data_IF_122883628517
#
_entry.id   IF_122883628517
#
_cell.length_a   1.000
_cell.length_b   1.000
_cell.length_c   1.000
_cell.angle_alpha   90.00
_cell.angle_beta   90.00
_cell.angle_gamma   90.00
#
_symmetry.space_group_name_H-M   'P 1'
#
loop_
_entity.id
_entity.type
_entity.pdbx_description
1 polymer ?
#
# COMPACT_ATOMS: atom_id res chain seq x y z
N UNK A 1 -8.16 6.65 -13.37
CA UNK A 1 -7.73 7.20 -11.86
C UNK A 1 -7.42 8.58 -11.77
N UNK A 2 -7.28 9.29 -11.03
CA UNK A 2 -6.37 10.50 -11.04
C UNK A 2 -5.36 10.63 -9.91
N UNK A 3 -4.59 11.16 -10.44
CA UNK A 3 -3.62 11.54 -9.55
C UNK A 3 -3.49 12.18 -8.41
N UNK A 4 -2.63 12.36 -7.23
CA UNK A 4 -3.22 13.26 -6.68
C UNK A 4 -1.44 13.69 -6.05
N UNK A 5 -1.48 14.89 -6.02
CA UNK A 5 -0.23 15.41 -5.03
C UNK A 5 -0.25 16.75 -4.16
N UNK A 6 0.69 17.04 -3.70
CA UNK A 6 0.49 17.53 -2.29
C UNK A 6 1.37 19.07 -3.25
N UNK A 7 0.83 20.04 -2.80
CA UNK A 7 1.31 21.30 -2.64
C UNK A 7 1.23 21.73 -1.52
N UNK A 8 2.73 22.76 -1.12
CA UNK A 8 2.69 23.15 0.02
C UNK A 8 4.14 24.29 0.15
N UNK A 9 3.74 25.57 1.04
CA UNK A 9 5.35 26.06 1.39
C UNK A 9 5.51 25.59 2.99
N UNK A 10 6.21 25.38 3.47
CA UNK A 10 6.90 24.67 4.45
C UNK A 10 7.99 25.65 4.79
N UNK A 11 8.08 25.94 6.31
CA UNK A 11 9.29 26.75 7.32
C UNK A 11 10.35 25.64 7.18
N UNK A 12 11.96 25.47 6.69
CA UNK A 12 12.49 24.79 6.59
C UNK A 12 12.85 24.13 8.08
N UNK A 13 12.87 24.93 9.18
CA UNK A 13 13.63 24.60 10.20
C UNK A 13 12.55 23.99 11.25
N UNK A 14 11.57 24.20 10.83
CA UNK A 14 10.19 23.40 11.58
C UNK A 14 8.87 22.22 11.02
N UNK A 15 9.27 22.32 10.08
CA UNK A 15 8.03 22.33 9.06
C UNK A 15 6.59 22.92 9.15
N UNK A 16 6.44 23.92 9.61
CA UNK A 16 5.55 25.00 9.93
C UNK A 16 5.02 25.39 8.76
N UNK A 17 3.67 25.65 8.56
CA UNK A 17 3.03 25.62 7.10
C UNK A 17 1.76 27.00 7.67
N UNK A 18 1.67 27.59 9.09
CA UNK A 18 0.81 28.33 9.27
C UNK A 18 0.77 28.60 10.54
N UNK A 19 -0.26 30.18 10.91
CA UNK A 19 -0.49 30.84 12.31
C UNK A 19 -1.37 31.26 12.35
N UNK A 20 -2.27 30.92 13.39
CA UNK A 20 -3.74 31.24 13.60
C UNK A 20 -4.56 31.64 12.02
N UNK A 21 -4.20 30.98 11.24
CA UNK A 21 -5.11 30.44 10.16
C UNK A 21 -4.80 31.42 9.04
N UNK A 22 -3.63 32.15 9.40
CA UNK A 22 -2.57 32.36 8.29
C UNK A 22 -1.58 32.03 7.56
N UNK A 23 -0.70 32.61 6.57
CA UNK A 23 0.86 32.00 6.00
C UNK A 23 1.67 32.93 7.08
N UNK A 24 2.95 32.43 7.23
CA UNK A 24 3.50 32.91 8.48
C UNK A 24 4.50 34.14 7.88
N UNK A 25 4.59 34.01 6.62
CA UNK A 25 5.15 34.88 5.34
C UNK A 25 4.07 35.41 4.13
N UNK A 26 4.79 36.13 3.23
CA UNK A 26 4.38 36.28 2.11
C UNK A 26 5.08 36.70 1.17
N UNK A 27 5.37 35.59 0.13
CA UNK A 27 5.92 35.42 -1.28
C UNK A 27 5.00 35.55 -2.16
N UNK A 28 5.16 36.54 -2.87
CA UNK A 28 4.31 36.12 -4.48
C UNK A 28 5.24 35.65 -5.51
N UNK A 29 5.93 35.39 -5.98
CA UNK A 29 6.71 34.31 -6.19
C UNK A 29 6.08 32.96 -6.47
N UNK A 30 6.05 32.35 -4.78
CA UNK A 30 5.49 31.00 -4.20
C UNK A 30 3.56 30.91 -4.70
N UNK A 31 3.25 31.92 -4.75
CA UNK A 31 1.97 31.93 -5.06
C UNK A 31 1.51 32.38 -6.50
N UNK A 32 2.40 32.58 -7.14
CA UNK A 32 2.35 32.52 -8.74
C UNK A 32 2.69 30.99 -9.34
N UNK A 33 3.56 30.62 -8.25
CA UNK A 33 3.84 28.86 -8.89
C UNK A 33 2.79 28.39 -8.22
N UNK A 34 2.35 28.58 -7.07
CA UNK A 34 0.91 27.55 -7.05
C UNK A 34 -0.32 27.14 -7.70
N UNK A 35 -0.62 28.97 -8.35
CA UNK A 35 -1.50 29.25 -9.29
C UNK A 35 -1.04 28.62 -10.48
N UNK A 36 -0.11 28.96 -11.00
CA UNK A 36 -0.13 28.32 -12.28
C UNK A 36 0.50 26.26 -12.35
N UNK A 37 1.00 25.67 -11.44
CA UNK A 37 0.84 24.30 -10.85
C UNK A 37 -0.73 23.79 -10.89
N UNK A 38 -1.36 24.67 -10.09
CA UNK A 38 -2.86 23.79 -10.04
C UNK A 38 -3.76 24.23 -11.04
N UNK A 39 -3.59 25.16 -11.86
CA UNK A 39 -4.22 25.53 -13.04
C UNK A 39 -3.68 25.18 -14.66
N UNK A 40 -2.51 24.85 -14.51
CA UNK A 40 -1.82 24.50 -15.98
C UNK A 40 -2.51 22.81 -16.03
N UNK A 41 -3.33 22.60 -16.92
CA UNK A 41 -3.49 21.04 -17.61
C UNK A 41 -2.36 20.97 -19.13
N UNK A 42 -2.50 19.39 -19.07
CA UNK A 42 -2.01 18.95 -20.34
C UNK A 42 -3.01 19.04 -21.16
N UNK A 43 -4.26 18.38 -20.65
CA UNK A 43 -5.44 18.33 -21.91
C UNK A 43 -6.70 19.59 -21.21
N UNK A 44 -6.48 20.47 -22.70
CA UNK A 44 -7.24 21.75 -22.84
C UNK A 44 -8.11 21.64 -22.10
N UNK A 45 -9.16 20.76 -22.60
CA UNK A 45 -10.64 20.29 -22.38
C UNK A 45 -11.03 20.45 -20.81
N UNK A 46 -10.01 19.56 -20.26
CA UNK A 46 -9.92 19.42 -18.60
C UNK A 46 -9.62 20.79 -17.57
N UNK A 47 -10.36 20.63 -16.21
CA UNK A 47 -9.54 20.83 -15.03
C UNK A 47 -9.01 20.45 -13.99
N UNK A 48 -8.04 21.02 -13.25
CA UNK A 48 -7.49 20.18 -11.99
C UNK A 48 -8.61 20.81 -10.72
N UNK A 49 -8.46 19.70 -9.78
CA UNK A 49 -8.89 20.28 -8.47
C UNK A 49 -8.05 20.30 -7.24
N UNK A 50 -8.49 21.55 -7.13
CA UNK A 50 -7.67 22.07 -5.40
C UNK A 50 -8.57 21.09 -4.40
N UNK A 51 -7.86 20.14 -3.17
CA UNK A 51 -9.15 19.85 -2.19
C UNK A 51 -8.00 20.45 -1.15
N UNK A 52 -9.30 20.94 -0.26
CA UNK A 52 -8.65 21.64 1.47
C UNK A 52 -9.39 21.28 2.30
N UNK A 53 -9.19 21.02 3.18
CA UNK A 53 -9.91 21.15 4.47
C UNK A 53 -10.35 22.61 4.88
N UNK A 54 -11.64 22.73 5.17
CA UNK A 54 -12.08 23.65 5.96
C UNK A 54 -11.72 24.76 6.70
N UNK A 55 -10.31 24.96 7.74
CA UNK A 55 -9.60 25.90 8.24
C UNK A 55 -8.89 26.59 7.15
N UNK A 56 -8.45 25.69 5.69
CA UNK A 56 -7.67 26.88 4.81
C UNK A 56 -8.24 27.39 4.01
N UNK A 57 -10.08 26.72 3.99
CA UNK A 57 -10.85 27.21 3.29
C UNK A 57 -11.13 28.88 3.49
N UNK A 58 -11.25 29.00 5.04
CA UNK A 58 -11.74 29.74 5.87
C UNK A 58 -10.42 30.70 5.64
N UNK A 59 -9.38 30.43 5.77
CA UNK A 59 -7.91 31.66 5.59
C UNK A 59 -7.93 32.45 4.56
N UNK A 60 -8.83 31.59 3.36
CA UNK A 60 -8.64 32.11 1.99
C UNK A 60 -9.45 33.82 1.85
N UNK A 61 -9.03 35.13 1.68
CA UNK A 61 -9.14 36.04 1.38
C UNK A 61 -10.91 36.27 0.67
N UNK A 62 -11.81 36.51 1.06
CA UNK A 62 -12.80 36.04 0.20
C UNK A 62 -13.49 36.65 -1.08
N UNK A 63 -12.50 37.51 -1.66
CA UNK A 63 -12.58 37.79 -3.04
C UNK A 63 -11.77 36.91 -3.81
N UNK A 64 -10.62 35.69 -3.23
CA UNK A 64 -10.49 34.87 -3.63
C UNK A 64 -10.99 33.48 -3.98
N UNK A 65 -11.84 33.36 -3.27
CA UNK A 65 -12.97 32.05 -2.85
C UNK A 65 -14.05 32.03 -4.10
N UNK A 66 -14.14 31.02 -4.38
CA UNK A 66 -13.10 29.89 -5.17
C UNK A 66 -12.08 30.39 -5.42
N UNK A 67 -11.45 29.59 -5.51
CA UNK A 67 -9.87 29.56 -6.20
C UNK A 67 -10.52 29.70 -7.95
N UNK A 68 -10.05 30.32 -8.48
CA UNK A 68 -10.68 30.35 -10.20
C UNK A 68 -9.55 29.62 -11.36
N UNK A 69 -10.34 28.77 -12.01
CA UNK A 69 -10.10 28.09 -12.88
C UNK A 69 -9.66 26.67 -12.27
N UNK A 70 -10.50 25.86 -11.23
CA UNK A 70 -10.06 24.75 -10.42
C UNK A 70 -11.84 24.53 -9.74
N UNK A 71 -11.59 23.05 -9.79
CA UNK A 71 -12.77 22.63 -8.97
C UNK A 71 -12.18 22.71 -7.86
N UNK A 72 -13.18 23.42 -6.50
CA UNK A 72 -12.57 23.28 -5.50
C UNK A 72 -13.37 22.68 -4.59
N UNK A 73 -12.79 22.14 -3.67
CA UNK A 73 -13.13 20.89 -2.94
C UNK A 73 -13.04 21.10 -1.54
N UNK A 74 -14.35 20.96 -0.33
CA UNK A 74 -13.59 21.44 0.78
C UNK A 74 -13.97 20.71 1.62
N UNK A 75 -13.01 19.97 2.85
CA UNK A 75 -13.25 18.80 3.49
C UNK A 75 -14.27 19.44 5.05
N UNK A 76 -14.99 18.73 5.37
CA UNK A 76 -15.42 18.81 6.35
C UNK A 76 -16.30 17.69 7.34
N UNK A 77 -16.15 17.36 8.87
CA UNK A 77 -16.86 16.53 9.00
C UNK A 77 -18.58 16.84 9.51
N UNK A 78 -18.57 18.42 9.37
CA UNK A 78 -20.02 18.75 10.09
C UNK A 78 -20.56 18.79 8.55
N UNK A 79 -21.96 17.88 9.00
CA UNK A 79 -22.72 17.92 8.14
C UNK A 79 -23.46 19.10 7.67
N UNK A 80 -23.84 19.95 8.28
CA UNK A 80 -24.36 21.31 8.25
C UNK A 80 -23.23 22.57 7.64
N UNK A 81 -22.18 22.60 7.88
CA UNK A 81 -21.08 23.13 7.10
C UNK A 81 -21.13 22.87 5.01
N UNK A 82 -20.81 20.84 5.28
CA UNK A 82 -21.28 20.73 4.06
C UNK A 82 -22.11 20.90 3.14
N UNK A 83 -23.10 21.27 3.68
CA UNK A 83 -24.81 21.81 3.20
C UNK A 83 -24.36 23.07 2.60
N UNK A 84 -23.82 24.28 3.82
CA UNK A 84 -23.69 25.28 3.76
C UNK A 84 -23.08 25.53 2.17
N UNK A 85 -21.20 25.06 2.18
CA UNK A 85 -20.42 24.84 1.27
C UNK A 85 -21.10 24.13 -0.05
N UNK A 86 -21.65 23.54 -0.45
CA UNK A 86 -22.81 22.92 -1.45
C UNK A 86 -23.31 23.80 -2.02
N UNK A 87 -23.98 24.86 -1.42
CA UNK A 87 -24.97 25.47 -1.98
C UNK A 87 -24.31 26.83 -2.65
N UNK A 88 -22.76 26.72 -2.85
CA UNK A 88 -22.05 27.68 -3.20
C UNK A 88 -21.68 27.34 -4.31
N UNK A 89 -21.65 28.22 -5.47
CA UNK A 89 -21.51 27.78 -6.65
C UNK A 89 -19.76 28.02 -6.82
N UNK A 90 -19.75 26.57 -7.37
CA UNK A 90 -17.86 26.14 -7.84
C UNK A 90 -17.61 25.42 -6.97
N UNK A 91 -18.11 25.35 -5.33
CA UNK A 91 -17.63 24.45 -4.51
C UNK A 91 -18.57 23.03 -4.13
N UNK A 92 -17.26 22.07 -4.32
CA UNK A 92 -17.75 20.86 -3.35
C UNK A 92 -17.46 20.34 -2.52
N UNK A 93 -18.48 19.73 -1.93
CA UNK A 93 -18.04 19.77 -0.30
C UNK A 93 -17.70 18.11 -0.08
N UNK A 94 -16.90 17.68 0.86
CA UNK A 94 -17.16 16.26 1.01
C UNK A 94 -16.81 16.07 2.56
N UNK A 95 -16.99 14.40 3.14
CA UNK A 95 -16.45 14.17 4.61
C UNK A 95 -15.16 14.02 4.81
N UNK A 96 -14.62 13.12 3.64
CA UNK A 96 -13.38 13.05 3.95
C UNK A 96 -12.72 13.28 2.49
N UNK A 97 -11.38 12.44 1.99
CA UNK A 97 -10.69 12.62 0.93
C UNK A 97 -11.33 11.41 0.06
N UNK A 98 -11.84 10.45 0.18
CA UNK A 98 -12.05 9.21 -0.47
C UNK A 98 -13.45 9.57 -1.23
N UNK A 99 -14.38 10.64 -0.42
CA UNK A 99 -15.77 10.46 -0.86
C UNK A 99 -15.23 12.00 -1.66
N UNK A 100 -14.31 13.03 -1.84
CA UNK A 100 -13.99 13.72 -2.41
C UNK A 100 -13.14 13.28 -3.61
N UNK A 101 -12.37 12.14 -3.78
CA UNK A 101 -12.09 11.82 -4.74
C UNK A 101 -13.30 10.74 -5.53
N UNK A 102 -14.34 10.86 -5.02
CA UNK A 102 -15.68 10.22 -5.88
C UNK A 102 -16.62 10.83 -6.32
N UNK A 103 -16.28 11.96 -5.91
CA UNK A 103 -17.01 12.86 -6.12
C UNK A 103 -16.93 13.27 -7.29
N UNK A 104 -15.08 13.54 -7.77
CA UNK A 104 -14.55 14.49 -8.89
C UNK A 104 -14.92 13.30 -10.19
N UNK A 105 -15.26 13.89 -11.30
CA UNK A 105 -15.48 13.76 -12.57
C UNK A 105 -14.32 14.56 -13.76
N UNK A 106 -14.07 14.21 -14.15
CA UNK A 106 -13.76 14.74 -15.87
C UNK A 106 -12.20 15.80 -14.95
N UNK A 107 -11.64 15.96 -13.96
CA UNK A 107 -10.05 16.52 -13.70
C UNK A 107 -9.26 15.62 -14.15
N UNK A 108 -8.57 16.39 -14.62
CA UNK A 108 -6.87 15.85 -15.21
C UNK A 108 -5.86 15.15 -13.68
N UNK A 109 -5.98 16.57 -12.93
CA UNK A 109 -4.91 16.36 -11.70
C UNK A 109 -5.77 16.47 -10.57
N UNK A 110 -5.60 15.95 -9.03
CA UNK A 110 -5.60 16.78 -7.96
C UNK A 110 -4.48 17.10 -7.05
N UNK A 111 -5.10 18.52 -6.59
CA UNK A 111 -3.99 18.96 -5.41
C UNK A 111 -4.27 18.80 -4.28
N UNK A 112 -3.72 18.35 -2.95
CA UNK A 112 -3.99 18.85 -1.76
C UNK A 112 -3.24 20.21 -1.66
N UNK A 113 -4.01 20.85 -1.10
CA UNK A 113 -3.36 22.73 -0.89
C UNK A 113 -3.59 22.79 0.80
N UNK A 114 -3.88 21.42 1.71
CA UNK A 114 -3.69 21.85 3.13
C UNK A 114 -5.24 21.59 3.67
N UNK A 115 -5.25 22.11 5.13
CA UNK A 115 -3.98 21.97 6.10
C UNK A 115 -3.94 20.42 6.34
N UNK A 116 -2.76 20.69 7.55
CA UNK A 116 -1.75 20.33 8.56
C UNK A 116 -2.58 18.30 8.41
N UNK A 117 -4.06 18.24 8.83
CA UNK A 117 -4.77 16.90 8.56
C UNK A 117 -4.70 15.92 7.51
N UNK A 118 -5.07 17.25 6.11
CA UNK A 118 -4.82 16.97 5.02
C UNK A 118 -3.93 16.13 4.60
N UNK A 119 -2.81 16.72 4.78
CA UNK A 119 -1.64 16.50 4.91
C UNK A 119 -1.20 14.98 5.26
N UNK A 120 -1.33 15.09 6.34
CA UNK A 120 -1.19 13.71 7.01
C UNK A 120 -1.82 12.50 6.24
N UNK A 121 -3.17 12.70 5.95
CA UNK A 121 -3.90 11.66 5.58
C UNK A 121 -3.26 11.53 4.07
N UNK A 122 -2.67 12.28 2.69
CA UNK A 122 -2.51 12.58 1.47
C UNK A 122 -1.35 11.67 1.70
N UNK A 123 -0.17 12.16 2.25
CA UNK A 123 1.05 11.80 2.11
C UNK A 123 1.05 9.88 2.60
N UNK A 124 0.04 9.52 3.27
CA UNK A 124 -0.39 7.86 3.41
C UNK A 124 -1.23 7.32 2.58
N UNK A 125 -1.70 8.37 2.01
CA UNK A 125 -2.75 7.74 0.29
C UNK A 125 -2.10 7.46 -0.86
N UNK A 126 -2.30 6.05 -1.32
CA UNK A 126 -1.26 5.51 -2.19
C UNK A 126 -1.08 6.38 -3.96
N UNK A 127 -2.07 6.82 -4.03
CA UNK A 127 -2.87 7.40 -5.01
C UNK A 127 -1.78 8.72 -4.85
N UNK A 128 -1.29 9.41 -3.66
CA UNK A 128 -1.11 10.52 -3.99
C UNK A 128 0.86 10.25 -4.00
N UNK A 129 1.32 10.19 -5.17
CA UNK A 129 2.44 10.02 -6.01
C UNK A 129 3.64 11.02 -6.06
N UNK A 130 3.42 12.69 -5.41
CA UNK A 130 3.96 13.52 -5.82
C UNK A 130 3.78 14.75 -4.20
N UNK A 131 5.14 15.43 -4.26
CA UNK A 131 4.55 16.81 -3.40
C UNK A 131 5.62 17.77 -3.87
N UNK A 132 4.95 18.90 -4.02
CA UNK A 132 5.37 20.30 -4.29
C UNK A 132 6.09 21.16 -2.99
N UNK A 133 7.19 20.85 -2.85
CA UNK A 133 7.23 21.69 -1.35
C UNK A 133 8.49 23.21 -1.99
N UNK A 134 7.74 23.98 -1.27
CA UNK A 134 8.35 25.51 -1.42
C UNK A 134 9.26 25.46 0.51
N UNK A 135 10.21 25.13 0.17
CA UNK A 135 11.17 25.42 1.49
C UNK A 135 11.44 26.54 1.88
N UNK A 136 10.81 27.36 2.80
CA UNK A 136 11.38 28.95 2.93
C UNK A 136 12.03 29.01 4.67
N UNK A 137 13.10 29.85 4.46
CA UNK A 137 14.34 29.88 5.38
C UNK A 137 13.88 30.86 5.82
N UNK A 138 14.22 30.94 7.89
CA UNK A 138 14.07 31.68 8.61
C UNK A 138 13.64 30.97 10.10
N UNK A 139 13.12 31.72 11.29
CA UNK A 139 12.49 31.21 12.06
C UNK A 139 11.12 31.69 11.82
N UNK A 140 10.20 30.82 12.83
CA UNK A 140 8.72 31.38 12.00
C UNK A 140 8.03 30.61 13.53
N UNK A 141 7.36 31.41 13.76
CA UNK A 141 6.06 30.91 14.92
C UNK A 141 5.24 30.32 14.29
N UNK A 142 4.37 28.84 14.55
CA UNK A 142 3.78 28.39 13.92
C UNK A 142 2.76 27.20 14.32
N UNK A 143 1.62 27.06 14.17
CA UNK A 143 0.81 26.36 15.00
C UNK A 143 -0.03 25.20 14.20
N UNK A 144 0.33 25.04 13.38
CA UNK A 144 0.15 24.29 12.14
C UNK A 144 1.41 23.63 11.61
N UNK A 145 1.81 22.33 11.06
CA UNK A 145 2.93 21.67 10.73
C UNK A 145 2.55 20.85 9.49
N UNK A 146 3.45 20.86 8.29
CA UNK A 146 3.64 19.28 7.55
C UNK A 146 4.14 18.33 7.96
N UNK A 147 4.37 17.38 7.36
CA UNK A 147 4.51 15.85 7.97
C UNK A 147 5.96 15.58 8.02
N UNK A 148 6.29 15.79 9.51
CA UNK A 148 8.13 15.51 9.49
C UNK A 148 8.68 14.45 8.99
N UNK A 149 7.87 13.48 7.73
CA UNK A 149 8.70 12.53 7.20
C UNK A 149 8.33 11.62 6.00
N UNK A 150 8.07 12.57 4.76
CA UNK A 150 7.30 11.95 3.61
C UNK A 150 8.22 10.85 3.69
N UNK A 151 9.68 10.81 3.69
CA UNK A 151 10.81 9.79 3.25
C UNK A 151 10.12 8.34 3.77
N UNK A 152 9.47 8.29 5.49
CA UNK A 152 8.65 7.17 5.55
C UNK A 152 7.30 6.89 4.85
N UNK A 153 6.72 7.60 4.12
CA UNK A 153 6.03 7.31 3.06
C UNK A 153 6.34 6.80 1.91
N UNK A 154 7.90 6.86 1.29
CA UNK A 154 7.93 6.38 0.09
C UNK A 154 8.42 7.53 -0.79
N UNK A 155 8.70 8.73 -0.55
CA UNK A 155 8.84 10.07 -1.14
C UNK A 155 10.40 9.97 -1.06
N UNK A 156 10.79 10.45 -2.22
CA UNK A 156 12.47 10.83 -2.51
C UNK A 156 12.02 12.30 -3.50
N UNK A 157 13.12 12.87 -2.59
CA UNK A 157 13.31 14.09 -3.55
C UNK A 157 14.02 13.45 -4.68
N UNK A 158 13.79 14.57 -6.23
CA UNK A 158 13.84 14.74 -7.47
C UNK A 158 14.37 15.29 -8.11
N UNK A 159 14.19 16.75 -7.57
CA UNK A 159 14.30 18.16 -7.89
C UNK A 159 14.34 18.80 -7.04
N UNK A 160 14.99 20.18 -7.04
CA UNK A 160 15.56 21.19 -6.67
C UNK A 160 16.24 21.83 -6.99
N UNK A 161 14.97 23.55 -7.02
CA UNK A 161 15.17 24.56 -7.56
C UNK A 161 16.93 24.99 -7.36
N UNK A 162 17.46 26.19 -7.86
CA UNK A 162 18.25 27.12 -7.67
C UNK A 162 17.19 27.75 -6.24
N UNK A 163 18.35 28.55 -5.11
CA UNK A 163 17.83 29.08 -4.21
C UNK A 163 17.48 30.23 -4.62
N UNK A 164 16.11 31.30 -4.30
CA UNK A 164 15.46 32.74 -4.77
C UNK A 164 15.40 33.09 -3.72
N UNK A 165 15.46 34.52 -3.48
CA UNK A 165 15.07 35.23 -2.44
C UNK A 165 14.12 36.68 -2.63
N UNK A 166 13.05 36.48 -2.23
CA UNK A 166 11.94 37.79 -1.71
C UNK A 166 12.06 38.16 -0.36
N UNK A 167 11.76 39.71 -0.48
CA UNK A 167 11.83 40.53 0.50
C UNK A 167 12.83 40.23 1.59
N UNK A 168 13.93 39.50 1.46
CA UNK A 168 15.06 39.05 2.31
C UNK A 168 14.99 37.62 2.82
N UNK A 169 13.73 36.64 2.46
CA UNK A 169 13.18 35.80 2.59
C UNK A 169 14.07 34.80 1.24
N UNK A 170 14.52 34.06 2.10
CA UNK A 170 15.35 32.68 1.23
C UNK A 170 14.20 31.63 1.41
N UNK A 171 14.48 31.61 -0.18
CA UNK A 171 13.52 30.14 -0.54
C UNK A 171 13.85 28.94 -1.48
N UNK A 172 13.75 27.64 -1.87
CA UNK A 172 13.71 26.61 -2.52
C UNK A 172 12.61 25.67 -3.20
N UNK A 173 12.08 25.54 -4.69
CA UNK A 173 11.40 24.65 -4.60
C UNK A 173 12.06 23.22 -4.35
N UNK A 174 11.22 22.16 -4.30
CA UNK A 174 11.70 21.21 -4.49
C UNK A 174 10.43 20.26 -4.41
N UNK A 175 10.82 19.01 -5.36
CA UNK A 175 10.17 18.46 -6.00
C UNK A 175 10.31 16.89 -5.46
N UNK A 176 9.26 16.48 -5.09
CA UNK A 176 9.26 14.93 -3.85
C UNK A 176 8.39 14.22 -5.00
N UNK A 177 8.84 12.85 -5.22
CA UNK A 177 7.94 11.42 -5.64
C UNK A 177 7.92 10.11 -5.04
N UNK A 178 6.99 9.98 -4.93
CA UNK A 178 6.70 8.28 -4.40
C UNK A 178 7.15 7.06 -5.25
N UNK A 179 8.17 6.69 -4.98
CA UNK A 179 8.62 5.33 -5.67
C UNK A 179 7.25 4.58 -5.80
N UNK A 180 6.93 3.55 -6.69
CA UNK A 180 5.92 2.96 -6.95
C UNK A 180 6.37 1.39 -5.94
N UNK A 181 5.24 0.97 -5.32
CA UNK A 181 5.63 -0.32 -4.61
C UNK A 181 6.26 -1.42 -5.08
N UNK A 182 6.05 -1.99 -6.16
CA UNK A 182 6.76 -2.73 -7.18
C UNK A 182 7.81 -2.55 -7.72
N UNK A 183 8.20 -1.32 -7.51
CA UNK A 183 9.44 -1.26 -7.71
C UNK A 183 10.53 -1.96 -6.63
N UNK A 184 10.40 -2.51 -5.62
CA UNK A 184 10.86 -3.03 -4.29
C UNK A 184 10.82 -5.15 -5.20
N UNK A 185 10.16 -5.02 -5.60
CA UNK A 185 10.24 -6.30 -5.98
C UNK A 185 11.38 -6.36 -7.66
N UNK A 186 11.64 -5.63 -8.46
CA UNK A 186 11.93 -5.46 -9.08
C UNK A 186 13.39 -5.31 -8.88
N UNK A 187 13.95 -4.57 -7.92
CA UNK A 187 15.20 -3.94 -7.58
C UNK A 187 15.44 -5.05 -6.74
N UNK A 188 14.68 -6.07 -5.70
CA UNK A 188 15.09 -7.41 -5.89
C UNK A 188 15.80 -8.38 -6.44
N UNK A 189 15.12 -8.28 -7.62
CA UNK A 189 15.50 -9.34 -8.87
C UNK A 189 16.93 -8.86 -8.80
N UNK A 190 16.80 -7.74 -9.19
CA UNK A 190 18.02 -7.18 -10.04
C UNK A 190 19.26 -7.53 -9.14
N UNK A 191 19.06 -7.19 -7.59
CA UNK A 191 20.27 -7.01 -6.75
C UNK A 191 19.76 -8.60 -6.81
N UNK A 192 19.53 -10.02 -6.83
CA UNK A 192 19.88 -11.27 -7.00
C UNK A 192 20.58 -11.30 -8.03
N UNK A 193 20.34 -10.39 -9.24
CA UNK A 193 21.15 -11.16 -10.35
C UNK A 193 22.78 -10.58 -10.13
N UNK A 194 22.93 -9.21 -10.03
CA UNK A 194 23.99 -8.47 -9.33
C UNK A 194 24.80 -9.20 -8.66
N UNK A 195 24.48 -9.49 -7.58
CA UNK A 195 25.05 -9.61 -6.53
C UNK A 195 25.20 -11.39 -5.06
N UNK A 196 23.84 -11.88 -6.50
CA UNK A 196 23.09 -13.40 -5.78
C UNK A 196 24.63 -14.19 -5.89
N UNK A 197 24.41 -15.41 -4.75
CA UNK A 197 25.55 -16.16 -4.79
C UNK A 197 24.93 -17.58 -5.41
N UNK A 198 25.53 -17.96 -7.30
CA UNK A 198 25.66 -19.07 -7.82
C UNK A 198 25.50 -20.38 -6.79
N UNK A 199 24.41 -21.07 -6.89
CA UNK A 199 24.08 -22.78 -6.15
C UNK A 199 23.93 -23.44 -7.95
N UNK A 200 24.44 -24.76 -7.57
CA UNK A 200 23.78 -25.64 -8.24
C UNK A 200 22.85 -26.29 -7.73
N UNK A 201 22.03 -27.08 -8.47
CA UNK A 201 21.23 -28.07 -7.93
C UNK A 201 21.09 -29.51 -8.88
N UNK A 202 21.15 -30.97 -8.45
CA UNK A 202 20.89 -31.73 -8.83
C UNK A 202 20.14 -32.24 -10.39
N UNK A 203 19.32 -30.70 -10.70
CA UNK A 203 18.99 -30.74 -12.45
C UNK A 203 19.79 -29.96 -13.46
N UNK A 204 21.39 -29.87 -13.06
CA UNK A 204 21.90 -28.66 -13.89
C UNK A 204 21.10 -27.09 -14.35
N UNK A 205 19.94 -26.95 -13.63
CA UNK A 205 19.29 -25.47 -13.52
C UNK A 205 20.15 -24.33 -12.80
N UNK A 206 20.46 -24.70 -12.08
CA UNK A 206 20.79 -24.00 -11.08
C UNK A 206 20.24 -22.64 -10.30
N UNK A 207 20.80 -22.14 -9.20
CA UNK A 207 20.15 -20.81 -9.17
C UNK A 207 20.89 -19.70 -8.60
N UNK A 208 20.56 -18.28 -8.74
CA UNK A 208 21.38 -17.31 -7.89
C UNK A 208 20.39 -16.96 -6.91
N UNK A 209 20.96 -16.50 -5.66
CA UNK A 209 20.05 -16.88 -4.57
C UNK A 209 20.39 -15.52 -3.63
N UNK A 210 20.02 -14.97 -2.41
CA UNK A 210 20.26 -13.93 -1.73
C UNK A 210 19.59 -14.80 -0.44
N UNK A 211 20.37 -14.46 1.16
CA UNK A 211 19.85 -14.75 2.31
C UNK A 211 19.24 -13.40 2.54
N UNK A 212 17.84 -13.75 3.51
CA UNK A 212 17.24 -12.24 3.76
C UNK A 212 16.98 -11.69 2.73
N UNK A 213 15.48 -10.88 3.18
CA UNK A 213 14.65 -9.80 1.71
C UNK A 213 13.77 -9.28 2.57
N UNK A 214 12.96 -7.94 2.12
CA UNK A 214 11.83 -8.01 2.88
C UNK A 214 11.73 -6.85 1.85
N UNK A 215 9.90 -6.96 2.00
CA UNK A 215 9.15 -5.66 1.01
C UNK A 215 7.85 -5.38 1.86
N UNK A 216 7.43 -4.44 1.59
CA UNK A 216 6.46 -3.80 2.13
C UNK A 216 5.02 -3.78 1.59
N UNK A 217 3.65 -3.85 1.21
CA UNK A 217 3.19 -3.27 0.45
C UNK A 217 1.65 -2.60 1.01
N UNK A 218 1.20 -1.59 0.65
CA UNK A 218 -0.06 -0.94 0.88
C UNK A 218 -1.35 -1.63 0.55
N UNK A 219 -1.86 -1.77 1.61
CA UNK A 219 -3.67 -2.26 1.34
C UNK A 219 -5.15 -1.76 1.77
N UNK A 220 -4.21 0.49 1.91
CA UNK A 220 -5.23 0.68 2.11
C UNK A 220 -6.16 1.28 0.87
N UNK A 221 -7.56 1.99 1.27
CA UNK A 221 -8.00 2.84 0.12
C UNK A 221 -8.38 1.90 -1.13
N UNK A 222 -8.45 0.69 -0.74
CA UNK A 222 -8.63 -0.85 -1.77
C UNK A 222 -8.01 -1.01 -3.05
N UNK A 223 -6.45 -0.47 -2.25
CA UNK A 223 -5.82 -1.14 -3.30
C UNK A 223 -4.53 -2.36 -2.75
N UNK A 224 -4.82 -3.17 -3.90
CA UNK A 224 -4.51 -3.99 -3.89
C UNK A 224 -3.04 -4.61 -4.68
N UNK A 225 -1.68 -5.35 -4.19
CA UNK A 225 -0.42 -5.17 -5.15
C UNK A 225 -0.40 -6.41 -6.13
N UNK A 226 -0.97 -6.53 -6.46
CA UNK A 226 -0.95 -7.36 -7.63
C UNK A 226 0.00 -6.63 -9.25
N UNK A 227 1.27 -7.60 -9.30
CA UNK A 227 2.13 -7.04 -9.91
C UNK A 227 1.85 -6.82 -10.75
N UNK A 228 2.23 -5.75 -12.09
CA UNK A 228 2.03 -5.14 -13.00
C UNK A 228 2.87 -5.76 -14.12
N UNK A 229 3.81 -5.90 -13.86
CA UNK A 229 4.98 -5.64 -14.79
C UNK A 229 4.97 -7.64 -15.48
N UNK A 230 4.71 -8.22 -15.02
CA UNK A 230 3.87 -9.45 -15.48
C UNK A 230 2.61 -10.02 -14.86
N UNK A 231 2.01 -9.71 -15.61
CA UNK A 231 0.25 -10.78 -15.83
C UNK A 231 0.54 -11.92 -14.35
N UNK A 232 -0.76 -11.85 -13.25
CA UNK A 232 -0.62 -13.01 -11.96
C UNK A 232 -1.89 -13.33 -12.32
N UNK A 233 -1.33 -14.62 -12.44
CA UNK A 233 -2.34 -15.70 -12.32
C UNK A 233 -3.70 -15.68 -10.93
N UNK A 234 -4.51 -14.76 -11.40
CA UNK A 234 -4.92 -14.15 -10.10
C UNK A 234 -6.07 -15.12 -9.17
N UNK A 235 -6.92 -15.66 -10.97
CA UNK A 235 -7.74 -16.50 -10.24
C UNK A 235 -7.37 -17.57 -9.58
N UNK A 236 -6.21 -18.59 -9.91
CA UNK A 236 -5.35 -19.23 -9.24
C UNK A 236 -5.32 -19.11 -7.65
N UNK A 237 -4.51 -17.78 -7.30
CA UNK A 237 -4.45 -17.22 -6.19
C UNK A 237 -5.73 -17.27 -5.03
N UNK A 238 -6.45 -16.22 -5.97
CA UNK A 238 -7.41 -16.30 -4.91
C UNK A 238 -8.51 -17.94 -4.56
N UNK A 239 -8.55 -18.77 -5.65
CA UNK A 239 -9.16 -20.07 -5.32
C UNK A 239 -7.99 -20.90 -4.46
N UNK A 240 -6.66 -20.78 -4.29
CA UNK A 240 -5.46 -21.51 -3.31
C UNK A 240 -5.56 -20.82 -2.19
N UNK A 241 -6.07 -19.46 -2.15
CA UNK A 241 -5.92 -19.04 -0.86
C UNK A 241 -7.56 -19.23 -0.28
N UNK A 242 -8.86 -19.47 -0.46
CA UNK A 242 -10.36 -20.11 -0.41
C UNK A 242 -9.47 -21.79 -0.03
N UNK A 243 -9.07 -22.35 -0.88
CA UNK A 243 -8.83 -23.96 -0.43
C UNK A 243 -7.19 -23.95 0.66
N UNK A 244 -6.99 -23.25 1.30
CA UNK A 244 -6.34 -23.07 2.20
C UNK A 244 -6.81 -22.87 3.65
N UNK A 245 -8.06 -21.86 3.36
CA UNK A 245 -8.75 -21.19 4.42
C UNK A 245 -10.15 -22.60 4.73
N UNK A 246 -10.29 -23.32 3.84
CA UNK A 246 -11.01 -24.19 4.06
C UNK A 246 -10.36 -25.40 4.82
N UNK A 247 -8.91 -25.48 5.09
CA UNK A 247 -8.49 -26.89 5.61
C UNK A 247 -8.35 -27.66 4.26
N UNK A 248 -8.46 -27.97 3.42
CA UNK A 248 -8.50 -28.80 2.65
C UNK A 248 -7.33 -28.96 1.86
N UNK A 249 -7.04 -30.31 1.48
CA UNK A 249 -5.68 -31.26 1.92
C UNK A 249 -5.74 -31.57 -0.16
N UNK A 250 -6.64 -32.20 -0.63
CA UNK A 250 -6.78 -32.35 -1.63
C UNK A 250 -6.86 -31.67 -2.79
N UNK A 251 -5.77 -32.06 -3.50
CA UNK A 251 -6.07 -30.84 -4.70
C UNK A 251 -6.58 -30.34 -6.18
N UNK A 252 -6.68 -32.10 -6.25
CA UNK A 252 -8.47 -32.24 -7.16
C UNK A 252 -9.46 -31.04 -7.43
N UNK A 253 -9.93 -30.94 -6.30
CA UNK A 253 -10.56 -29.22 -5.80
C UNK A 253 -10.59 -28.69 -6.57
N UNK A 254 -8.92 -28.08 -6.58
CA UNK A 254 -8.52 -26.67 -7.94
C UNK A 254 -8.27 -27.10 -8.84
N UNK A 255 -7.96 -28.79 -9.43
CA UNK A 255 -7.79 -29.02 -10.56
C UNK A 255 -9.57 -29.15 -11.45
N UNK A 256 -10.61 -29.17 -10.49
CA UNK A 256 -12.07 -29.30 -11.21
C UNK A 256 -12.21 -27.81 -11.67
N UNK A 257 -11.68 -26.73 -10.87
CA UNK A 257 -12.12 -25.41 -11.03
C UNK A 257 -10.84 -24.79 -12.42
N UNK A 258 -9.86 -25.88 -12.95
CA UNK A 258 -8.88 -25.49 -13.78
C UNK A 258 -7.53 -24.76 -13.11
N UNK A 259 -7.19 -25.22 -12.44
CA UNK A 259 -6.37 -24.49 -11.36
C UNK A 259 -5.23 -25.97 -11.26
N UNK A 260 -4.34 -25.74 -11.85
CA UNK A 260 -3.10 -26.71 -11.95
C UNK A 260 -1.97 -26.63 -11.02
N UNK A 261 -1.62 -25.67 -10.35
CA UNK A 261 -0.62 -25.24 -9.64
C UNK A 261 -0.45 -26.45 -8.34
N UNK A 262 -1.09 -27.37 -8.14
CA UNK A 262 -0.22 -28.23 -7.38
C UNK A 262 -0.57 -30.31 -7.99
N UNK A 263 -0.38 -30.19 -9.60
CA UNK A 263 -0.33 -31.11 -10.18
C UNK A 263 0.28 -32.12 -10.08
N UNK A 264 1.89 -31.53 -10.00
CA UNK A 264 3.49 -32.18 -10.16
C UNK A 264 3.31 -32.51 -8.76
N UNK A 265 3.00 -31.66 -7.65
CA UNK A 265 3.13 -32.15 -6.31
C UNK A 265 1.98 -33.83 -5.69
N UNK A 266 0.79 -33.40 -6.57
CA UNK A 266 0.21 -34.65 -6.36
C UNK A 266 -0.02 -35.67 -7.18
N UNK A 267 1.22 -35.84 -7.95
CA UNK A 267 0.93 -37.09 -9.17
C UNK A 267 1.18 -38.08 -8.33
N UNK A 268 0.78 -39.27 -8.71
CA UNK A 268 0.81 -40.62 -8.26
C UNK A 268 2.20 -40.91 -7.95
N UNK A 269 3.67 -40.82 -9.02
CA UNK A 269 4.50 -40.66 -9.30
C UNK A 269 5.76 -40.32 -8.26
N UNK A 270 5.00 -38.42 -8.47
CA UNK A 270 5.69 -37.82 -7.12
C UNK A 270 5.30 -38.26 -5.48
N UNK A 271 4.16 -39.03 -5.36
CA UNK A 271 3.60 -39.26 -3.99
C UNK A 271 4.28 -40.52 -3.79
N UNK A 272 4.43 -41.28 -4.56
CA UNK A 272 5.65 -42.61 -4.87
C UNK A 272 7.00 -42.69 -4.41
N UNK A 273 7.59 -41.58 -4.71
CA UNK A 273 8.72 -40.91 -4.83
C UNK A 273 9.39 -40.77 -3.18
N UNK A 274 8.22 -39.78 -2.63
CA UNK A 274 8.39 -39.49 -1.71
C UNK A 274 7.98 -40.83 -0.28
N UNK A 275 7.25 -42.21 -1.02
CA UNK A 275 6.89 -43.00 -0.14
C UNK A 275 5.40 -42.80 0.36
N UNK A 276 4.89 -42.49 -0.12
CA UNK A 276 3.69 -41.86 0.17
C UNK A 276 2.68 -42.83 -0.84
N UNK A 277 2.73 -44.02 -0.89
CA UNK A 277 2.38 -44.94 -1.83
C UNK A 277 1.17 -44.76 -1.26
N UNK A 278 0.54 -45.32 0.43
CA UNK A 278 -0.90 -45.14 0.71
C UNK A 278 -1.46 -44.15 0.63
N UNK A 279 -1.43 -42.77 -0.16
CA UNK A 279 -2.00 -41.77 -0.01
C UNK A 279 -2.43 -42.04 -1.92
N UNK A 280 -3.77 -41.29 -2.01
CA UNK A 280 -4.40 -41.42 -3.30
C UNK A 280 -3.74 -40.42 -4.36
N UNK A 281 -4.03 -40.23 -5.27
CA UNK A 281 -3.45 -39.25 -6.05
C UNK A 281 -4.07 -37.53 -5.74
N UNK A 282 -3.56 -36.51 -5.66
CA UNK A 282 -4.39 -35.70 -5.41
C UNK A 282 -4.05 -35.40 -3.99
N UNK A 283 -4.07 -35.80 -2.98
CA UNK A 283 -4.25 -36.15 -0.97
C UNK A 283 -2.44 -35.57 -0.70
N UNK A 284 -2.12 -34.25 -0.65
CA UNK A 284 -1.14 -33.60 -0.01
C UNK A 284 -0.71 -33.87 1.08
N UNK A 285 -1.74 -34.55 2.23
CA UNK A 285 -1.41 -34.82 3.49
C UNK A 285 -1.69 -33.61 3.90
N UNK A 286 -1.45 -33.27 5.03
CA UNK A 286 -1.18 -32.38 6.12
C UNK A 286 -0.65 -30.87 5.83
N UNK A 287 -1.24 -30.70 4.55
CA UNK A 287 -0.10 -29.14 4.57
C UNK A 287 -1.18 -27.99 4.58
N UNK A 288 -0.41 -26.77 4.35
CA UNK A 288 -1.04 -25.40 4.87
C UNK A 288 -2.17 -25.28 5.54
N UNK A 289 -3.48 -25.47 4.87
CA UNK A 289 -4.48 -25.35 5.07
C UNK A 289 -5.12 -26.37 6.63
N UNK A 290 -4.58 -27.63 6.57
CA UNK A 290 -4.65 -28.04 7.20
C UNK A 290 -3.87 -27.87 8.87
N UNK A 291 -2.90 -27.31 8.38
CA UNK A 291 -2.23 -26.91 9.94
C UNK A 291 -2.74 -25.63 10.41
N UNK A 292 -3.44 -25.03 9.46
CA UNK A 292 -4.23 -23.63 10.05
C UNK A 292 -5.41 -23.79 10.40
N UNK A 293 -6.22 -25.04 10.20
CA UNK A 293 -7.16 -25.24 11.03
C UNK A 293 -7.26 -26.26 11.71
N UNK A 294 -6.02 -26.98 11.95
CA UNK A 294 -5.99 -28.29 12.56
C UNK A 294 -4.76 -28.74 13.08
N UNK A 295 -3.91 -27.72 13.14
CA UNK A 295 -2.65 -27.72 13.80
C UNK A 295 -2.71 -28.84 15.24
N UNK A 296 -1.62 -29.75 14.69
CA UNK A 296 -1.26 -31.10 15.50
C UNK A 296 -2.27 -32.36 15.80
N UNK A 297 -3.59 -32.18 15.23
CA UNK A 297 -4.38 -33.14 14.63
C UNK A 297 -3.92 -34.31 13.70
N UNK A 298 -4.14 -35.65 14.20
CA UNK A 298 -4.00 -36.79 13.52
C UNK A 298 -4.32 -36.81 12.00
N UNK A 299 -3.96 -36.57 10.90
CA UNK A 299 -4.45 -37.10 9.86
C UNK A 299 -5.01 -38.27 9.32
N UNK A 300 -5.39 -39.30 10.02
CA UNK A 300 -5.58 -40.85 9.74
C UNK A 300 -7.48 -40.77 10.65
N UNK A 301 -7.79 -39.40 11.01
CA UNK A 301 -8.66 -39.56 11.82
C UNK A 301 -10.02 -38.14 11.40
N UNK A 302 -9.48 -37.16 10.54
CA UNK A 302 -10.45 -36.37 9.98
C UNK A 302 -11.37 -36.97 8.76
N UNK A 303 -12.38 -37.49 9.01
CA UNK A 303 -13.63 -38.06 8.62
C UNK A 303 -14.60 -37.15 9.65
N UNK A 304 -14.31 -36.97 10.92
CA UNK A 304 -15.16 -36.15 11.78
C UNK A 304 -14.59 -34.61 12.53
N UNK A 305 -15.55 -34.18 13.15
CA UNK A 305 -15.54 -33.02 12.87
C UNK A 305 -15.57 -32.36 14.18
N UNK A 306 -14.38 -32.87 14.82
CA UNK A 306 -13.52 -32.62 16.31
C UNK A 306 -12.16 -32.32 16.45
N UNK A 307 -11.98 -31.41 16.50
CA UNK A 307 -11.18 -30.38 17.01
C UNK A 307 -11.10 -28.97 16.31
N UNK A 308 -12.35 -28.00 16.62
CA UNK A 308 -11.30 -26.56 15.97
C UNK A 308 -11.26 -26.07 17.40
N UNK A 309 -9.85 -25.83 17.67
CA UNK A 309 -9.14 -24.85 18.72
C UNK A 309 -9.42 -23.77 17.83
N UNK A 310 -10.11 -23.48 18.38
CA UNK A 310 -10.66 -21.53 18.50
C UNK A 310 -9.45 -20.76 17.81
N UNK A 311 -9.31 -20.92 16.48
CA UNK A 311 -9.00 -20.09 15.09
C UNK A 311 -9.59 -18.75 14.70
N UNK A 312 -10.76 -18.79 14.93
CA UNK A 312 -11.96 -17.88 14.57
C UNK A 312 -12.33 -17.41 15.40
N UNK A 313 -11.66 -16.81 16.74
CA UNK A 313 -11.56 -15.90 17.20
C UNK A 313 -11.35 -14.19 16.78
N UNK A 314 -12.20 -13.44 16.20
CA UNK A 314 -12.24 -12.29 15.87
C UNK A 314 -11.08 -11.74 16.21
N UNK A 315 -10.65 -10.42 15.75
CA UNK A 315 -9.78 -9.03 16.25
C UNK A 315 -11.07 -8.65 17.29
N UNK A 316 -10.72 -8.83 18.32
CA UNK A 316 -11.57 -7.61 19.60
C UNK A 316 -10.88 -6.40 19.46
N UNK A 317 -10.94 -5.55 19.44
CA UNK A 317 -10.52 -4.09 18.74
C UNK A 317 -9.82 -3.36 19.98
N UNK A 318 -9.57 -4.40 21.16
CA UNK A 318 -8.13 -3.91 22.05
C UNK A 318 -6.70 -3.17 21.22
N UNK A 319 -6.50 -2.18 21.56
CA UNK A 319 -5.38 -1.56 20.75
C UNK A 319 -4.09 -2.60 21.54
N UNK A 320 -3.00 -3.27 20.24
CA UNK A 320 -2.35 -3.69 20.75
C UNK A 320 -2.21 -5.34 20.18
N UNK A 321 -3.67 -5.61 19.83
CA UNK A 321 -3.76 -7.14 19.83
C UNK A 321 -2.47 -7.74 18.88
N UNK A 322 -2.02 -8.77 19.18
CA UNK A 322 -0.97 -9.81 18.15
C UNK A 322 -1.46 -11.39 17.84
N UNK A 323 -1.56 -12.07 16.71
CA UNK A 323 -1.65 -13.15 16.63
C UNK A 323 -0.98 -13.61 15.62
N UNK A 324 -0.36 -15.07 15.93
CA UNK A 324 0.56 -15.92 14.95
C UNK A 324 -0.05 -16.96 14.31
N UNK A 325 -0.27 -17.26 13.25
CA UNK A 325 -0.14 -18.45 12.77
C UNK A 325 0.85 -19.16 11.99
N UNK A 326 1.49 -20.42 12.33
CA UNK A 326 2.32 -21.28 11.63
C UNK A 326 1.81 -22.37 10.60
N UNK A 327 2.11 -22.79 9.69
CA UNK A 327 2.11 -23.75 9.32
C UNK A 327 2.97 -24.86 9.67
N UNK A 328 4.52 -24.45 9.91
CA UNK A 328 5.57 -25.18 10.36
C UNK A 328 5.15 -26.30 11.89
N UNK A 329 5.16 -27.78 11.47
CA UNK A 329 4.95 -28.67 12.32
C UNK A 329 6.09 -29.70 12.06
N UNK A 330 7.51 -29.48 12.87
CA UNK A 330 8.96 -30.35 12.95
C UNK A 330 8.14 -32.12 12.48
N UNK A 331 7.59 -32.03 13.67
CA UNK A 331 7.14 -33.72 13.76
C UNK A 331 6.25 -33.97 12.88
N UNK A 332 5.59 -33.19 11.79
CA UNK A 332 4.91 -33.53 10.54
C UNK A 332 5.77 -33.60 9.05
N UNK A 333 7.03 -32.93 9.05
CA UNK A 333 7.67 -32.64 7.77
C UNK A 333 7.86 -34.10 6.72
N UNK A 334 7.64 -35.27 7.43
CA UNK A 334 7.41 -36.09 6.86
C UNK A 334 6.31 -37.05 6.33
N UNK A 335 5.17 -36.33 6.80
CA UNK A 335 3.67 -36.43 6.27
C UNK A 335 3.24 -35.26 4.68
N UNK A 336 4.30 -34.53 4.44
CA UNK A 336 3.95 -33.78 4.02
C UNK A 336 3.93 -34.01 2.34
N UNK A 337 3.20 -34.09 1.30
CA UNK A 337 3.22 -34.08 -0.11
C UNK A 337 4.67 -33.17 -0.94
N UNK A 338 4.57 -31.73 0.10
CA UNK A 338 5.34 -30.76 -0.39
C UNK A 338 5.99 -30.01 0.88
N UNK A 339 7.37 -29.33 0.55
CA UNK A 339 8.08 -28.89 1.76
C UNK A 339 7.01 -27.39 1.89
N UNK A 340 6.90 -27.15 2.88
CA UNK A 340 5.85 -26.01 3.22
C UNK A 340 7.52 -24.40 2.75
N UNK A 341 7.20 -24.54 1.45
CA UNK A 341 8.39 -23.12 0.78
C UNK A 341 7.31 -21.72 0.41
N UNK A 342 5.98 -22.08 0.77
CA UNK A 342 5.63 -20.87 1.09
C UNK A 342 5.53 -20.05 2.46
N UNK A 343 4.24 -19.08 2.69
CA UNK A 343 4.31 -18.79 4.10
C UNK A 343 4.04 -19.80 4.95
N UNK A 344 5.50 -19.58 5.42
CA UNK A 344 5.70 -20.65 7.11
C UNK A 344 4.93 -20.30 8.05
N UNK A 345 5.10 -18.93 8.58
CA UNK A 345 4.46 -18.14 9.58
C UNK A 345 3.78 -16.89 8.94
N UNK A 346 3.02 -16.42 9.51
CA UNK A 346 2.35 -14.77 9.31
C UNK A 346 1.41 -14.42 10.76
N UNK A 347 1.62 -13.38 10.71
CA UNK A 347 1.71 -12.18 12.16
C UNK A 347 0.37 -11.31 11.54
N UNK A 348 0.06 -10.83 12.44
CA UNK A 348 -1.17 -9.68 12.30
C UNK A 348 -0.97 -8.62 13.15
N UNK A 349 -1.10 -7.63 13.44
CA UNK A 349 -0.82 -6.67 14.20
C UNK A 349 -1.74 -5.62 14.12
N UNK A 350 -2.60 -4.94 14.98
CA UNK A 350 -4.00 -4.24 14.78
C UNK A 350 -3.26 -2.84 15.68
N UNK A 351 -3.55 -1.87 15.11
CA UNK A 351 -3.08 -0.45 15.66
C UNK A 351 -3.67 0.40 14.80
N UNK A 352 -4.46 1.18 16.07
CA UNK A 352 -5.01 2.44 15.50
C UNK A 352 -6.37 2.18 14.41
N UNK A 353 -7.14 0.85 14.63
CA UNK A 353 -7.99 0.14 13.71
C UNK A 353 -7.55 -0.07 12.57
N UNK A 354 -6.18 -0.49 12.50
CA UNK A 354 -5.51 -0.92 11.31
C UNK A 354 -4.52 -2.19 11.27
N UNK A 355 -5.03 -3.06 10.17
CA UNK A 355 -4.17 -4.86 9.89
C UNK A 355 -3.23 -4.57 9.78
N UNK A 356 -2.27 -5.25 9.93
CA UNK A 356 -0.78 -4.87 9.23
C UNK A 356 -0.38 -6.35 9.07
N UNK A 357 -0.16 -7.08 8.23
CA UNK A 357 0.07 -8.51 8.00
C UNK A 357 1.64 -8.89 7.48
N UNK A 358 2.08 -9.30 8.38
CA UNK A 358 3.76 -9.83 8.08
C UNK A 358 3.82 -11.25 7.73
N UNK A 359 4.57 -11.83 6.49
CA UNK A 359 4.44 -13.29 6.29
C UNK A 359 5.62 -13.65 6.14
N UNK A 360 6.60 -14.72 6.62
CA UNK A 360 7.56 -15.64 6.63
C UNK A 360 7.61 -16.17 5.55
N UNK A 361 8.79 -16.53 4.41
CA UNK A 361 8.94 -17.48 3.38
C UNK A 361 10.06 -18.47 4.10
N UNK A 362 10.18 -18.87 3.75
CA UNK A 362 11.78 -19.61 3.92
C UNK A 362 12.04 -19.63 2.34
N UNK A 363 11.63 -19.83 1.57
CA UNK A 363 12.23 -20.03 0.30
C UNK A 363 11.11 -19.38 -0.65
N UNK A 364 11.58 -18.89 -1.27
CA UNK A 364 11.15 -18.26 -2.94
C UNK A 364 12.21 -18.20 -3.96
N UNK A 365 11.41 -18.84 -5.11
CA UNK A 365 12.04 -19.31 -6.24
C UNK A 365 10.95 -18.85 -7.12
N UNK A 366 11.27 -17.89 -8.30
CA UNK A 366 11.24 -17.55 -9.95
C UNK A 366 12.02 -18.68 -10.89
N UNK A 367 11.27 -19.40 -11.88
CA UNK A 367 11.61 -19.71 -12.81
C UNK A 367 12.21 -18.59 -13.58
N UNK A 368 13.41 -18.80 -14.37
CA UNK A 368 13.48 -17.78 -15.48
C UNK A 368 14.20 -18.46 -16.37
N UNK A 369 13.24 -18.87 -17.97
CA UNK A 369 13.63 -19.41 -19.21
C UNK A 369 14.82 -18.04 -19.59
N UNK A 370 15.85 -18.45 -19.48
CA UNK A 370 17.09 -17.13 -20.19
C UNK A 370 16.93 -17.70 -21.80
#
# INVERSE_FOLDING_TARGET
>A
MVELSMIVAVARATNGIGIKGQLPWRLAGDLKRFRELTTSTADATKQNAVVMGRKTWDSLPPKHRPLPGRVNVVLSRNPAVRAALSAQTGVLAAGDLDEALGALTDVEHVFIIGGQSLYEEAAQHPRCTRAYITLVDGEYECDAFFPKSLASCGFVETSVSPAQIEKDILFQYTQLDRKHEELQYLELIQKIIDEGVRKGDRTGTGTISLFGAQMRFNLRHDVFPLLTTKRVFWKGVAEELLWFISGNTNAKTLQDKGIKIWDGNGSREFLDKLGLTHREAGDLGPVYGFQWRHFGANSRTSSTRSSIHRTTAGFSSRRGTRRTWSSWHYRRVTCFASFMSRTVSFHARCTNDRLTWVLVYPSISRATHY
#
